data_IF_324904950394
#
_entry.id   IF_324904950394
#
_cell.length_a   1.000
_cell.length_b   1.000
_cell.length_c   1.000
_cell.angle_alpha   90.00
_cell.angle_beta   90.00
_cell.angle_gamma   90.00
#
_symmetry.space_group_name_H-M   'P 1'
#
loop_
_entity.id
_entity.type
_entity.pdbx_description
1 polymer ?
#
# COMPACT_ATOMS: atom_id res chain seq x y z
N UNK A 1 4.04 2.22 7.12
CA UNK A 1 3.82 2.81 6.17
C UNK A 1 4.25 2.22 5.17
N UNK A 2 5.29 1.72 5.05
CA UNK A 2 6.60 1.10 3.79
C UNK A 2 5.31 0.00 2.74
N UNK A 3 3.95 -0.20 3.07
CA UNK A 3 3.47 -1.48 2.53
C UNK A 3 2.66 -0.76 1.05
N UNK A 4 1.89 0.45 0.82
CA UNK A 4 1.84 1.36 -0.52
C UNK A 4 3.21 1.19 -1.52
N UNK A 5 4.46 1.64 -0.52
CA UNK A 5 5.29 1.57 -1.08
C UNK A 5 5.68 0.24 -2.02
N UNK A 6 5.47 -0.68 -1.31
CA UNK A 6 6.14 -1.99 -2.02
C UNK A 6 4.96 -2.67 -3.15
N UNK A 7 3.80 -2.27 -2.54
CA UNK A 7 2.91 -2.46 -3.63
C UNK A 7 3.50 -1.75 -5.20
N UNK A 8 3.37 -0.26 -5.38
CA UNK A 8 3.48 0.19 -6.03
C UNK A 8 4.67 -0.29 -7.33
N UNK A 9 5.56 -0.42 -5.93
CA UNK A 9 7.12 -1.19 -6.65
C UNK A 9 6.75 -2.27 -7.59
N UNK A 10 5.93 -3.77 -7.23
CA UNK A 10 5.18 -4.67 -8.09
C UNK A 10 4.87 -4.26 -9.06
N UNK A 11 4.50 -3.21 -9.14
CA UNK A 11 3.29 -2.38 -10.68
C UNK A 11 4.26 -1.91 -11.68
N UNK A 12 5.52 -1.01 -10.80
CA UNK A 12 6.15 -0.40 -11.64
C UNK A 12 7.33 -1.38 -12.45
N UNK A 13 7.85 -2.29 -11.75
CA UNK A 13 8.51 -3.39 -12.08
C UNK A 13 8.48 -4.11 -13.30
N UNK A 14 7.42 -4.20 -13.79
CA UNK A 14 6.59 -5.05 -14.98
C UNK A 14 7.13 -3.80 -16.21
N UNK A 15 7.34 -2.74 -15.68
CA UNK A 15 7.02 -1.60 -16.98
C UNK A 15 8.69 -2.05 -17.31
N UNK A 16 9.68 -1.86 -16.20
CA UNK A 16 10.77 -1.59 -16.90
C UNK A 16 11.53 -3.09 -17.88
N UNK A 17 10.58 -4.03 -17.23
CA UNK A 17 10.75 -5.50 -17.93
C UNK A 17 10.66 -5.25 -18.86
N UNK A 18 9.26 -5.15 -19.37
CA UNK A 18 8.83 -5.37 -20.69
C UNK A 18 9.45 -4.10 -21.71
N UNK A 19 10.43 -3.36 -21.11
CA UNK A 19 11.30 -2.33 -22.24
C UNK A 19 13.06 -3.04 -22.37
N UNK A 20 12.66 -4.22 -21.78
CA UNK A 20 14.17 -5.14 -21.39
C UNK A 20 14.90 -3.71 -20.81
N UNK A 21 15.08 -3.00 -19.77
CA UNK A 21 15.32 -2.42 -18.95
C UNK A 21 15.79 -3.21 -17.63
N UNK A 22 16.36 -4.22 -17.19
CA UNK A 22 16.50 -4.91 -16.11
C UNK A 22 17.45 -4.39 -15.27
N UNK A 23 18.51 -3.28 -15.51
CA UNK A 23 19.76 -2.29 -15.27
C UNK A 23 18.70 -1.22 -14.32
N UNK A 24 18.04 -0.60 -14.57
CA UNK A 24 17.54 0.69 -13.98
C UNK A 24 16.91 0.06 -12.70
N UNK A 25 15.97 -0.72 -12.48
CA UNK A 25 15.25 -1.68 -11.76
C UNK A 25 16.45 -1.80 -10.22
N UNK A 26 17.45 -2.77 -10.64
CA UNK A 26 18.32 -2.74 -9.65
C UNK A 26 19.47 -2.10 -9.27
N UNK A 27 19.55 -0.99 -10.09
CA UNK A 27 20.00 0.13 -9.42
C UNK A 27 19.41 1.30 -8.52
N UNK A 28 17.95 1.18 -8.58
CA UNK A 28 17.47 1.58 -7.50
C UNK A 28 17.36 1.16 -6.27
N UNK A 29 17.28 -0.52 -6.75
CA UNK A 29 16.92 -1.44 -5.22
C UNK A 29 18.29 -1.20 -4.72
N UNK A 30 19.36 -1.39 -5.09
CA UNK A 30 20.68 -1.19 -4.38
C UNK A 30 20.89 0.51 -4.01
N UNK A 31 20.23 1.60 -4.38
CA UNK A 31 20.74 2.67 -3.72
C UNK A 31 19.56 2.87 -2.47
N UNK A 32 18.08 2.44 -2.68
CA UNK A 32 17.33 2.25 -1.03
C UNK A 32 17.62 0.89 -0.28
N UNK A 33 18.79 0.15 -0.64
CA UNK A 33 19.22 -0.55 0.30
C UNK A 33 20.23 -0.11 0.70
N UNK A 34 20.95 0.77 0.29
CA UNK A 34 22.49 1.52 1.07
C UNK A 34 21.66 2.31 2.03
N UNK A 35 20.59 3.13 1.68
CA UNK A 35 20.09 4.22 2.68
C UNK A 35 18.98 3.50 3.43
N UNK A 36 18.71 2.62 3.26
CA UNK A 36 18.01 1.66 4.58
C UNK A 36 19.12 1.40 5.55
N UNK A 37 20.55 0.19 5.29
CA UNK A 37 21.10 -0.03 5.59
C UNK A 37 22.27 1.12 7.17
N UNK A 38 21.98 2.37 5.80
CA UNK A 38 22.46 3.81 6.64
C UNK A 38 22.10 4.18 7.46
N UNK A 39 20.76 4.42 6.88
CA UNK A 39 19.09 5.09 7.84
C UNK A 39 19.34 3.88 9.28
N UNK A 40 19.30 2.76 9.14
CA UNK A 40 18.94 1.67 10.55
C UNK A 40 20.08 1.61 11.50
N UNK A 41 21.61 2.07 10.70
CA UNK A 41 22.42 1.68 11.87
C UNK A 41 22.75 3.75 12.04
N UNK A 42 22.59 4.44 11.82
CA UNK A 42 22.63 5.71 12.08
C UNK A 42 21.68 5.99 13.10
N UNK A 43 20.24 5.99 12.80
CA UNK A 43 19.48 6.02 14.01
C UNK A 43 19.28 4.87 14.51
N UNK A 44 19.67 3.72 14.92
CA UNK A 44 19.95 2.64 15.60
C UNK A 44 20.63 3.53 16.91
N UNK A 45 21.32 4.18 16.67
CA UNK A 45 22.17 4.66 18.12
C UNK A 45 21.10 5.57 18.91
N UNK A 46 20.48 6.10 18.02
CA UNK A 46 19.18 7.39 19.26
C UNK A 46 18.32 6.49 19.45
N UNK A 47 17.37 5.87 18.54
CA UNK A 47 15.94 4.84 18.58
C UNK A 47 15.72 3.31 18.31
N UNK A 48 16.98 3.05 18.62
CA UNK A 48 17.46 1.24 18.98
C UNK A 48 16.82 0.29 17.66
N UNK A 49 15.70 -0.55 18.26
CA UNK A 49 15.05 -1.68 16.95
C UNK A 49 14.62 -0.58 16.12
N UNK A 50 13.43 0.56 16.77
CA UNK A 50 12.44 1.02 15.42
C UNK A 50 13.20 1.78 14.54
N UNK A 51 14.84 1.79 14.82
CA UNK A 51 15.44 2.44 13.45
C UNK A 51 15.14 1.46 12.63
N UNK A 52 15.17 0.35 11.96
CA UNK A 52 15.27 -0.79 11.09
C UNK A 52 13.76 -0.65 10.52
N UNK A 53 12.93 -0.14 11.35
CA UNK A 53 11.57 -0.32 10.36
C UNK A 53 11.66 0.95 9.62
N UNK A 54 11.80 1.90 10.38
CA UNK A 54 11.92 3.71 9.84
C UNK A 54 12.95 3.26 8.27
N UNK A 55 14.24 3.15 8.76
CA UNK A 55 14.64 3.01 7.67
C UNK A 55 14.16 2.32 6.21
N UNK A 56 13.60 0.67 6.91
CA UNK A 56 12.70 -0.12 5.64
C UNK A 56 11.53 0.99 5.53
N UNK A 57 11.03 1.41 5.82
CA UNK A 57 9.94 2.38 5.05
C UNK A 57 10.16 3.67 4.60
N UNK A 58 11.10 4.13 5.50
CA UNK A 58 12.02 5.76 4.15
C UNK A 58 12.54 5.24 2.64
N UNK A 59 13.29 3.66 2.85
CA UNK A 59 14.28 3.04 1.97
C UNK A 59 13.04 2.77 0.61
N UNK A 60 11.95 2.52 1.31
CA UNK A 60 10.49 1.89 0.60
C UNK A 60 10.29 2.82 -0.41
N UNK A 61 10.53 4.02 -0.24
CA UNK A 61 9.41 5.09 -0.48
C UNK A 61 10.81 5.96 -1.42
N UNK A 62 12.00 5.93 -0.88
CA UNK A 62 13.04 6.52 -1.76
C UNK A 62 13.03 5.84 -2.91
N UNK A 63 13.24 4.38 -2.71
CA UNK A 63 13.25 3.51 -4.51
C UNK A 63 11.51 3.80 -5.14
N UNK A 64 10.88 3.84 -4.30
CA UNK A 64 9.46 4.55 -5.42
C UNK A 64 9.41 5.48 -6.55
N UNK A 65 10.38 6.38 -5.47
CA UNK A 65 10.70 7.62 -6.02
C UNK A 65 11.35 7.60 -7.65
N UNK A 66 12.42 6.97 -6.80
CA UNK A 66 13.59 6.71 -8.02
C UNK A 66 12.97 5.86 -9.33
N UNK A 67 12.07 5.00 -9.09
CA UNK A 67 11.27 4.11 -10.08
C UNK A 67 10.52 5.10 -11.00
N UNK A 68 10.03 5.90 -10.18
CA UNK A 68 8.84 6.54 -10.67
C UNK A 68 9.61 8.12 -11.28
N UNK A 69 10.23 8.16 -11.03
CA UNK A 69 11.56 9.45 -12.07
C UNK A 69 12.10 8.87 -13.06
N UNK A 70 12.44 7.56 -13.39
CA UNK A 70 12.95 6.91 -13.97
C UNK A 70 11.94 6.47 -15.32
N UNK A 71 10.25 5.96 -15.12
CA UNK A 71 9.60 6.01 -16.08
C UNK A 71 8.90 7.03 -16.48
N UNK A 72 8.80 8.33 -16.26
CA UNK A 72 8.60 9.49 -16.56
C UNK A 72 9.83 9.53 -18.10
N UNK A 73 10.76 9.21 -17.90
CA UNK A 73 11.51 9.30 -19.23
C UNK A 73 11.35 7.98 -20.05
N UNK A 74 10.27 7.62 -20.32
CA UNK A 74 10.53 6.17 -20.81
C UNK A 74 8.95 6.53 -22.24
N UNK A 75 8.45 7.53 -21.98
CA UNK A 75 7.38 8.11 -23.20
C UNK A 75 5.85 7.62 -22.75
N UNK A 76 4.82 7.79 -23.07
CA UNK A 76 3.46 7.99 -23.45
C UNK A 76 2.89 6.99 -22.32
N UNK A 77 3.46 5.37 -22.73
CA UNK A 77 2.64 4.43 -21.80
C UNK A 77 3.23 4.39 -19.96
N UNK A 78 3.63 5.30 -19.29
CA UNK A 78 4.21 5.88 -18.33
C UNK A 78 3.11 6.82 -17.63
N UNK A 79 1.55 7.40 -18.39
CA UNK A 79 1.24 7.72 -18.47
C UNK A 79 -0.03 7.01 -17.08
N UNK A 80 0.13 7.96 -15.73
CA UNK A 80 -1.30 7.25 -14.91
C UNK A 80 -2.45 7.58 -15.70
N UNK A 81 -2.73 5.94 -15.95
CA UNK A 81 -4.43 5.76 -16.23
C UNK A 81 -5.26 6.88 -15.55
N UNK A 82 -5.97 7.84 -16.29
CA UNK A 82 -6.79 8.75 -15.93
C UNK A 82 -8.00 7.83 -15.11
N UNK A 83 -8.20 6.67 -15.21
CA UNK A 83 -8.86 5.70 -14.52
C UNK A 83 -7.82 5.72 -13.34
N UNK A 84 -7.01 5.77 -13.34
CA UNK A 84 -6.31 5.75 -11.79
C UNK A 84 -6.09 6.90 -11.15
N UNK A 85 -6.20 7.94 -12.06
CA UNK A 85 -6.02 9.54 -11.46
C UNK A 85 -7.52 9.96 -10.96
N UNK A 86 -8.41 9.07 -11.63
CA UNK A 86 -10.14 9.91 -11.40
C UNK A 86 -10.65 8.97 -9.94
N UNK A 87 -9.73 7.37 -9.77
CA UNK A 87 -10.24 6.37 -8.93
C UNK A 87 -9.12 6.68 -7.28
N UNK A 88 -7.94 6.92 -7.85
CA UNK A 88 -7.26 7.46 -6.30
C UNK A 88 -7.87 8.40 -5.44
N UNK A 89 -8.98 9.71 -5.66
CA UNK A 89 -8.85 10.30 -4.01
C UNK A 89 -10.07 9.37 -3.53
N UNK A 90 -11.19 8.31 -4.59
CA UNK A 90 -12.09 7.59 -3.63
C UNK A 90 -11.39 6.43 -2.76
N UNK A 91 -10.48 5.58 -3.28
CA UNK A 91 -9.56 4.67 -2.85
C UNK A 91 -9.37 5.28 -1.43
N UNK A 92 -8.85 6.22 -1.32
CA UNK A 92 -8.37 7.62 0.12
C UNK A 92 -9.39 7.62 0.97
N UNK A 93 -10.66 8.08 0.54
CA UNK A 93 -11.54 8.29 1.20
C UNK A 93 -12.33 7.17 1.84
N UNK A 94 -12.09 5.72 1.05
CA UNK A 94 -12.79 4.74 1.29
C UNK A 94 -11.74 4.17 2.34
N UNK A 95 -10.61 4.07 2.39
CA UNK A 95 -9.31 3.44 3.61
C UNK A 95 -9.77 4.21 4.72
N UNK A 96 -10.05 5.81 4.37
CA UNK A 96 -10.22 6.67 5.77
C UNK A 96 -11.56 5.97 6.56
N UNK A 97 -12.53 6.19 5.74
CA UNK A 97 -13.94 5.49 6.36
C UNK A 97 -14.12 4.38 6.98
N UNK A 98 -13.33 3.48 6.21
CA UNK A 98 -13.26 2.13 6.74
C UNK A 98 -11.91 2.04 8.18
N UNK A 99 -11.11 3.19 8.23
CA UNK A 99 -10.14 3.45 9.42
C UNK A 99 -10.81 3.78 10.54
N UNK A 100 -12.19 5.09 10.14
CA UNK A 100 -13.27 5.36 11.17
C UNK A 100 -13.92 4.15 11.75
N UNK A 101 -14.24 3.34 10.77
CA UNK A 101 -15.21 2.49 11.46
C UNK A 101 -14.46 1.54 12.31
N UNK A 102 -13.55 1.16 12.23
CA UNK A 102 -12.58 -0.45 12.41
C UNK A 102 -12.48 0.51 14.02
N UNK A 103 -11.90 1.75 14.19
CA UNK A 103 -12.00 2.83 15.68
C UNK A 103 -12.72 2.81 16.35
N UNK A 104 -14.55 2.92 15.42
CA UNK A 104 -15.58 2.83 16.29
C UNK A 104 -15.65 1.00 17.02
N UNK A 105 -15.45 0.26 16.19
CA UNK A 105 -15.84 -0.95 16.48
C UNK A 105 -14.83 -1.51 17.64
N UNK A 106 -13.69 -1.18 17.26
CA UNK A 106 -12.58 -0.96 18.43
C UNK A 106 -13.08 -1.08 19.82
N UNK A 107 -13.51 0.31 19.57
CA UNK A 107 -14.13 1.19 20.92
C UNK A 107 -14.63 0.65 21.74
N UNK A 108 -15.91 -0.41 21.14
CA UNK A 108 -17.46 -0.84 21.33
C UNK A 108 -16.29 -2.15 22.27
N UNK A 109 -15.20 -2.91 21.44
CA UNK A 109 -14.97 -4.08 21.61
C UNK A 109 -13.62 -4.30 22.81
N UNK A 110 -13.47 -2.75 22.98
CA UNK A 110 -12.12 -2.85 23.89
C UNK A 110 -12.32 -3.42 25.10
N UNK A 111 -13.49 -3.65 25.88
CA UNK A 111 -13.31 -4.57 26.95
C UNK A 111 -14.06 -6.14 26.79
N UNK A 112 -13.71 -6.29 25.28
CA UNK A 112 -13.41 -8.08 24.67
C UNK A 112 -12.62 -8.35 24.28
N UNK A 113 -11.28 -7.39 24.06
CA UNK A 113 -10.31 -7.67 23.53
C UNK A 113 -9.28 -8.01 24.58
N UNK A 114 -9.28 -7.65 25.54
CA UNK A 114 -8.09 -8.05 26.39
C UNK A 114 -8.57 -9.23 27.18
N UNK A 115 -9.69 -10.24 26.74
CA UNK A 115 -10.03 -11.49 27.65
C UNK A 115 -9.37 -12.49 26.41
N UNK A 116 -8.77 -13.45 27.51
CA UNK A 116 -7.54 -14.02 26.74
C UNK A 116 -8.53 -15.12 25.57
N UNK A 117 -9.51 -15.77 26.51
CA UNK A 117 -10.45 -17.01 26.06
C UNK A 117 -11.25 -16.26 24.28
N UNK A 118 -11.66 -15.18 23.94
CA UNK A 118 -12.28 -14.26 22.88
C UNK A 118 -11.30 -13.65 22.22
N UNK A 119 -10.69 -13.33 22.52
CA UNK A 119 -9.43 -12.42 21.69
C UNK A 119 -9.39 -12.30 20.55
N UNK A 120 -8.86 -13.72 19.94
CA UNK A 120 -8.96 -14.06 18.60
C UNK A 120 -10.22 -13.89 18.10
N UNK A 121 -11.38 -14.48 17.92
CA UNK A 121 -12.65 -14.27 17.82
C UNK A 121 -12.92 -12.84 17.63
N UNK A 122 -12.78 -11.78 18.73
CA UNK A 122 -13.16 -10.08 18.45
C UNK A 122 -12.05 -9.88 17.56
N UNK A 123 -11.01 -10.63 17.16
CA UNK A 123 -10.09 -9.90 16.15
C UNK A 123 -10.32 -10.13 14.80
N UNK A 124 -10.81 -11.45 14.66
CA UNK A 124 -11.40 -11.98 13.22
C UNK A 124 -12.74 -11.44 12.96
N UNK A 125 -13.50 -10.86 13.99
CA UNK A 125 -14.72 -9.95 13.57
C UNK A 125 -14.55 -8.56 13.29
N UNK A 126 -13.42 -7.98 14.12
CA UNK A 126 -12.49 -6.63 13.94
C UNK A 126 -12.32 -6.51 12.47
N UNK A 127 -11.54 -7.87 12.36
CA UNK A 127 -11.30 -7.59 10.86
C UNK A 127 -12.05 -7.86 9.58
N UNK A 128 -12.90 -8.57 9.98
CA UNK A 128 -14.11 -8.96 8.95
C UNK A 128 -14.65 -7.35 8.96
N UNK A 129 -15.26 -7.00 10.03
CA UNK A 129 -15.92 -5.45 9.81
C UNK A 129 -15.16 -4.42 8.97
N UNK A 130 -13.68 -4.69 8.94
CA UNK A 130 -13.07 -3.43 8.03
C UNK A 130 -12.93 -3.72 6.33
N UNK A 131 -12.69 -5.27 6.14
CA UNK A 131 -13.15 -5.69 5.07
C UNK A 131 -14.49 -5.40 4.67
N UNK A 132 -16.03 -5.86 5.12
CA UNK A 132 -16.78 -5.60 4.70
C UNK A 132 -17.08 -4.01 4.39
N UNK A 133 -16.82 -3.17 5.49
CA UNK A 133 -16.78 -1.41 5.32
C UNK A 133 -15.99 -1.23 4.15
N UNK A 134 -14.36 -1.66 3.87
CA UNK A 134 -14.15 -0.95 2.18
C UNK A 134 -14.41 -1.62 1.18
N UNK A 135 -15.11 -2.68 1.01
CA UNK A 135 -15.63 -3.78 0.23
C UNK A 135 -17.22 -2.52 -0.04
N UNK A 136 -17.69 -2.09 0.51
CA UNK A 136 -19.23 -1.60 0.81
C UNK A 136 -18.97 -0.05 0.14
N UNK A 137 -17.90 0.87 0.65
CA UNK A 137 -17.52 2.48 0.26
C UNK A 137 -17.04 2.00 -1.19
N UNK A 138 -15.97 1.00 -1.30
CA UNK A 138 -15.72 1.04 -2.77
C UNK A 138 -16.59 1.05 -3.73
N UNK A 139 -18.02 -0.29 -3.40
CA UNK A 139 -18.49 -0.37 -4.17
C UNK A 139 -19.74 1.05 -4.48
N UNK A 140 -20.00 1.51 -3.09
CA UNK A 140 -20.74 3.00 -3.10
C UNK A 140 -20.41 4.09 -3.92
N UNK A 141 -18.31 4.35 -4.16
CA UNK A 141 -18.20 5.26 -4.94
C UNK A 141 -17.95 5.41 -6.33
N UNK A 142 -18.17 3.82 -6.52
CA UNK A 142 -19.06 3.25 -8.27
C UNK A 142 -17.35 3.39 -8.92
N UNK A 143 -16.04 3.20 -8.07
CA UNK A 143 -14.61 3.25 -8.29
C UNK A 143 -14.59 1.15 -9.46
N UNK A 144 -15.57 0.46 -8.24
CA UNK A 144 -15.61 -0.73 -9.40
C UNK A 144 -16.72 -0.29 -10.52
N UNK A 145 -16.22 0.13 -11.88
CA UNK A 145 -17.64 0.76 -12.64
C UNK A 145 -17.91 -1.01 -13.09
N UNK A 146 -19.53 -0.75 -12.78
CA UNK A 146 -20.29 -2.18 -12.99
C UNK A 146 -20.16 -2.96 -14.67
N UNK A 147 -19.23 -1.89 -15.67
CA UNK A 147 -18.99 -1.99 -16.66
C UNK A 147 -17.98 -3.21 -17.03
N UNK A 148 -16.89 -3.42 -15.86
CA UNK A 148 -15.35 -4.52 -15.86
C UNK A 148 -15.92 -5.81 -15.25
N UNK A 149 -17.10 -5.79 -14.21
CA UNK A 149 -17.32 -6.62 -13.82
C UNK A 149 -18.59 -7.70 -14.45
N UNK A 150 -19.25 -7.26 -15.34
CA UNK A 150 -19.81 -7.93 -16.51
C UNK A 150 -19.15 -8.69 -17.75
N UNK A 151 -17.78 -7.82 -17.91
CA UNK A 151 -16.86 -8.20 -18.22
C UNK A 151 -16.08 -9.69 -18.16
N UNK A 152 -15.97 -9.73 -17.01
CA UNK A 152 -15.68 -11.09 -16.38
C UNK A 152 -16.81 -12.12 -15.96
N UNK A 153 -17.33 -11.87 -16.04
CA UNK A 153 -19.11 -12.87 -16.07
C UNK A 153 -19.63 -13.58 -16.98
N UNK A 154 -18.77 -12.69 -18.29
CA UNK A 154 -19.00 -13.21 -19.63
C UNK A 154 -18.00 -13.67 -20.70
N UNK A 155 -17.20 -14.10 -19.80
CA UNK A 155 -15.60 -14.87 -20.47
C UNK A 155 -15.38 -16.23 -20.14
#
# INVERSE_FOLDING_TARGET
LGLPAFVLQKVLQPLYFAREDTKSPFKFALIAMILNVGLAIGLSFYIGFLAAAIGTSISSWAMIFLLWKGCKKMGKSSRIDNRLKHNLPFIIISSILMGFIIYIVQYFLNNSLHTPNIRYIMLVILILSGIISYIFFIILFGVVSKKNLKGLIRG
#
